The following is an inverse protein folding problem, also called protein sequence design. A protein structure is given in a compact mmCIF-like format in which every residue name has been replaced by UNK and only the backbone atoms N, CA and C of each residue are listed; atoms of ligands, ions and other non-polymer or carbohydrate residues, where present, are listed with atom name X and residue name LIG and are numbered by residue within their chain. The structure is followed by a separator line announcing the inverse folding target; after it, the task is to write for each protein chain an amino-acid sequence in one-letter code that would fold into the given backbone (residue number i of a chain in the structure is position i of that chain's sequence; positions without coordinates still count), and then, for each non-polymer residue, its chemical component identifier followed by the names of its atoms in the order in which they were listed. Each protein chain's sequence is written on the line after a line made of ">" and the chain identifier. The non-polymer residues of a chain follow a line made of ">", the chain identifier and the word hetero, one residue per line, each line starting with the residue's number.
data_IF_476428565835
#
_entry.id   IF_476428565835
#
_cell.length_a   1.000
_cell.length_b   1.000
_cell.length_c   1.000
_cell.angle_alpha   90.00
_cell.angle_beta   90.00
_cell.angle_gamma   90.00
#
_symmetry.space_group_name_H-M   'P 1'
#
loop_
_entity.id
_entity.type
_entity.pdbx_description
1 polymer ?
#
# COMPACT_ATOMS: atom_id res chain seq x y z
N UNK A 1 -6.37 10.39 36.59
CA UNK A 1 -6.31 9.29 35.98
C UNK A 1 -5.45 9.19 34.44
N UNK A 2 -4.36 8.36 34.90
CA UNK A 2 -3.26 8.31 34.26
C UNK A 2 -3.21 7.32 33.46
N UNK A 3 -3.64 6.64 32.89
CA UNK A 3 -3.61 4.77 32.23
C UNK A 3 -3.66 5.03 30.98
N UNK A 4 -3.41 6.15 30.20
CA UNK A 4 -3.22 5.83 28.86
C UNK A 4 -2.02 6.33 28.05
N UNK A 5 -0.93 5.84 28.90
CA UNK A 5 0.01 6.58 28.29
C UNK A 5 1.16 5.31 28.08
N UNK A 6 0.83 4.25 28.26
CA UNK A 6 1.76 2.80 28.23
C UNK A 6 1.40 1.78 27.08
N UNK A 7 1.15 1.90 26.23
CA UNK A 7 0.78 0.90 24.69
C UNK A 7 1.67 1.75 23.99
N UNK A 8 1.82 2.59 23.80
CA UNK A 8 3.03 3.03 22.76
C UNK A 8 4.65 3.05 22.34
N UNK A 9 5.18 2.63 23.30
CA UNK A 9 6.53 2.76 23.14
C UNK A 9 7.59 1.62 23.48
N UNK A 10 6.82 0.69 23.56
CA UNK A 10 7.85 -0.92 23.29
C UNK A 10 8.05 -1.02 21.49
N UNK A 11 7.59 -0.49 20.64
CA UNK A 11 7.75 -1.69 19.42
C UNK A 11 8.55 -0.89 18.41
N UNK A 12 9.22 0.89 18.81
CA UNK A 12 9.35 1.91 17.65
C UNK A 12 10.73 1.65 17.34
N UNK A 13 11.63 0.94 18.62
CA UNK A 13 13.01 0.58 18.14
C UNK A 13 13.58 -0.23 17.33
N UNK A 14 12.59 -1.43 17.00
CA UNK A 14 12.42 -2.70 16.26
C UNK A 14 12.23 -1.75 14.70
N UNK A 15 11.32 -1.15 14.90
CA UNK A 15 10.37 -0.66 13.40
C UNK A 15 11.54 0.38 12.97
N UNK A 16 12.04 1.05 13.51
CA UNK A 16 13.37 2.05 12.59
C UNK A 16 14.25 1.34 12.41
N UNK A 17 14.66 0.05 12.89
CA UNK A 17 16.15 -0.88 12.45
C UNK A 17 15.31 -1.62 11.13
N UNK A 18 14.22 -2.00 11.35
CA UNK A 18 13.69 -2.91 9.96
C UNK A 18 13.84 -1.44 8.81
N UNK A 19 13.25 -0.42 8.61
CA UNK A 19 13.34 0.61 7.69
C UNK A 19 14.61 1.28 7.45
N UNK A 20 15.75 0.99 8.25
CA UNK A 20 16.57 1.17 7.78
C UNK A 20 17.32 0.51 7.14
N UNK A 21 17.47 -1.27 7.51
CA UNK A 21 17.55 -2.03 6.72
C UNK A 21 17.18 -2.26 5.49
N UNK A 22 16.11 -1.75 5.15
CA UNK A 22 15.20 -1.56 3.97
C UNK A 22 16.04 -0.26 3.14
N UNK A 23 16.28 0.76 3.60
CA UNK A 23 16.87 1.76 3.03
C UNK A 23 18.73 1.26 2.04
N UNK A 24 19.16 0.65 3.24
CA UNK A 24 20.21 0.29 2.76
C UNK A 24 19.99 -0.63 1.54
N UNK A 25 19.08 -1.64 1.48
CA UNK A 25 19.05 -2.45 0.58
C UNK A 25 18.38 -1.29 -0.64
N UNK A 26 16.84 -0.36 -0.36
CA UNK A 26 16.68 0.24 -1.67
C UNK A 26 17.92 1.15 -1.92
N UNK A 27 18.76 1.86 -1.34
CA UNK A 27 19.85 2.65 -2.06
C UNK A 27 20.89 1.94 -3.08
N UNK A 28 20.64 1.24 -3.39
CA UNK A 28 21.27 0.28 -4.66
C UNK A 28 20.20 0.47 -6.02
N UNK A 29 18.88 0.88 -5.95
CA UNK A 29 17.94 1.59 -6.91
C UNK A 29 17.67 3.38 -7.04
N UNK A 30 18.48 3.75 -5.59
CA UNK A 30 18.69 5.53 -5.78
C UNK A 30 17.54 6.13 -5.23
N UNK A 31 17.15 4.76 -4.05
CA UNK A 31 15.73 5.43 -3.37
C UNK A 31 16.58 5.47 -1.66
N UNK A 32 16.50 6.15 -1.35
CA UNK A 32 16.41 6.77 0.41
C UNK A 32 15.50 7.21 0.85
N UNK A 33 15.23 6.90 2.54
CA UNK A 33 14.15 7.64 2.96
C UNK A 33 14.91 8.28 4.05
N UNK A 34 15.31 9.44 4.29
CA UNK A 34 15.78 10.44 5.46
C UNK A 34 14.50 9.96 7.08
N UNK A 35 15.50 10.13 8.08
CA UNK A 35 14.89 9.91 9.45
C UNK A 35 13.58 10.68 9.30
N UNK A 36 13.77 12.06 8.86
CA UNK A 36 12.61 12.43 8.88
C UNK A 36 11.23 11.98 8.22
N UNK A 37 11.21 11.78 6.73
CA UNK A 37 10.45 10.76 5.81
C UNK A 37 9.82 9.76 6.29
N UNK A 38 10.53 8.89 7.00
CA UNK A 38 10.67 7.71 7.90
C UNK A 38 9.61 7.95 8.71
N UNK A 39 9.86 9.05 9.73
CA UNK A 39 9.09 9.17 10.92
C UNK A 39 7.66 10.16 10.44
N UNK A 40 7.19 10.37 9.17
CA UNK A 40 6.00 11.15 8.31
C UNK A 40 5.28 9.83 8.20
N UNK A 41 5.98 8.89 7.42
CA UNK A 41 5.27 7.56 6.55
C UNK A 41 4.68 6.78 8.34
N UNK A 42 5.63 7.10 9.20
CA UNK A 42 5.03 5.97 10.09
C UNK A 42 3.72 6.87 10.72
N UNK A 43 3.74 8.09 11.30
CA UNK A 43 2.99 8.99 11.66
C UNK A 43 1.58 9.08 10.94
N UNK A 44 1.57 9.00 9.06
CA UNK A 44 0.41 8.79 8.05
C UNK A 44 -0.42 7.46 8.45
N UNK A 45 0.54 6.70 8.75
CA UNK A 45 0.04 5.10 8.91
C UNK A 45 -0.91 5.00 10.15
N UNK A 46 -0.66 5.69 11.06
CA UNK A 46 -1.36 5.93 12.24
C UNK A 46 -2.95 6.02 12.23
N UNK A 47 -2.56 7.00 11.31
CA UNK A 47 -4.15 8.08 11.28
C UNK A 47 -4.80 7.38 10.02
N UNK A 48 -4.06 6.81 9.32
CA UNK A 48 -4.63 5.42 8.31
C UNK A 48 -5.68 4.52 9.07
N UNK A 49 -4.74 3.68 10.02
CA UNK A 49 -5.33 2.88 10.62
C UNK A 49 -6.19 3.62 11.52
N UNK A 50 -6.23 4.60 12.00
CA UNK A 50 -7.11 5.04 12.46
C UNK A 50 -8.84 5.27 12.20
N UNK A 51 -8.73 5.68 11.06
CA UNK A 51 -9.81 6.18 9.64
C UNK A 51 -10.29 4.47 9.37
N UNK A 52 -9.66 3.83 8.96
CA UNK A 52 -9.80 2.30 8.77
C UNK A 52 -10.37 1.35 10.30
N UNK A 53 -10.13 1.66 11.13
CA UNK A 53 -10.79 1.05 12.62
C UNK A 53 -9.95 0.06 12.36
N UNK A 54 -8.64 -0.08 12.26
CA UNK A 54 -7.65 -1.46 12.55
C UNK A 54 -6.84 -1.27 13.09
N UNK A 55 -6.68 -1.95 13.38
CA UNK A 55 -5.39 -2.26 14.93
C UNK A 55 -4.44 -3.79 14.48
N UNK A 56 -3.08 -3.21 14.43
CA UNK A 56 -2.43 -4.04 14.05
C UNK A 56 -1.16 -3.66 15.20
N UNK A 57 -0.27 -5.35 15.26
CA UNK A 57 0.49 -5.20 15.85
C UNK A 57 2.03 -5.69 15.01
N UNK A 58 3.77 -5.44 15.67
CA UNK A 58 4.36 -5.71 14.69
C UNK A 58 4.90 -4.73 13.60
N UNK A 59 5.62 -4.57 12.89
CA UNK A 59 6.40 -3.83 12.00
C UNK A 59 5.67 -3.19 11.21
N UNK A 60 4.09 -3.50 10.72
CA UNK A 60 3.32 -2.96 9.90
C UNK A 60 3.45 -2.80 8.00
N UNK A 61 2.84 -2.75 7.80
CA UNK A 61 3.29 -3.00 5.77
C UNK A 61 4.11 -1.78 5.44
N UNK A 62 5.04 -1.25 6.18
CA UNK A 62 5.75 -0.19 5.21
C UNK A 62 6.59 -0.75 4.54
N UNK A 63 7.74 -1.71 5.60
CA UNK A 63 8.63 -2.15 4.68
C UNK A 63 8.68 -2.95 4.06
N UNK A 64 7.16 -3.63 3.90
CA UNK A 64 7.10 -4.89 2.77
C UNK A 64 7.17 -3.74 1.12
N UNK A 65 6.10 -2.99 1.60
CA UNK A 65 5.83 -1.85 0.64
C UNK A 65 6.91 -1.07 -0.23
N UNK A 66 8.26 -1.05 0.69
CA UNK A 66 9.61 -0.37 0.22
C UNK A 66 10.10 -1.01 -0.36
N UNK A 67 10.10 -2.63 0.14
CA UNK A 67 10.95 -3.60 -1.00
C UNK A 67 10.46 -3.79 -2.36
N UNK A 68 9.03 -4.11 -2.11
CA UNK A 68 8.01 -4.80 -3.06
C UNK A 68 8.15 -3.08 -4.46
N UNK A 69 8.30 -2.29 -3.97
CA UNK A 69 8.02 -1.47 -4.87
C UNK A 69 9.81 -0.24 -4.99
N UNK A 70 10.91 -0.79 -4.47
CA UNK A 70 12.23 -0.21 -4.87
C UNK A 70 12.50 -0.30 -6.26
N UNK A 71 12.12 -1.16 -7.10
CA UNK A 71 12.59 -1.62 -8.40
C UNK A 71 11.47 -1.09 -9.67
N UNK A 72 10.87 -0.36 -9.02
CA UNK A 72 9.59 -0.19 -10.13
C UNK A 72 10.09 1.57 -11.08
N UNK A 73 9.61 1.36 -11.92
CA UNK A 73 10.13 2.28 -13.33
C UNK A 73 9.46 3.65 -13.02
N UNK A 74 8.28 3.71 -12.31
CA UNK A 74 7.62 5.16 -11.78
C UNK A 74 7.44 5.59 -10.63
N UNK A 75 9.07 5.11 -9.74
CA UNK A 75 9.30 5.71 -8.52
C UNK A 75 10.74 6.13 -8.70
N UNK A 76 10.23 7.53 -7.90
CA UNK A 76 11.84 8.24 -8.08
C UNK A 76 11.88 8.57 -6.92
N UNK A 77 13.43 9.10 -5.95
CA UNK A 77 13.54 9.87 -5.09
C UNK A 77 12.99 10.86 -4.58
N UNK A 78 12.23 11.79 -5.74
CA UNK A 78 11.14 12.90 -5.34
C UNK A 78 9.98 12.98 -5.73
N UNK A 79 9.58 11.10 -6.01
CA UNK A 79 7.97 11.24 -5.56
C UNK A 79 7.71 10.27 -4.29
N UNK A 80 9.06 9.76 -3.94
CA UNK A 80 9.00 8.17 -3.51
C UNK A 80 8.40 8.41 -1.79
N UNK A 81 8.28 9.56 -1.50
CA UNK A 81 7.63 9.63 0.23
C UNK A 81 6.43 9.64 -0.20
N UNK A 82 5.67 10.23 -1.16
CA UNK A 82 4.80 10.50 -1.17
C UNK A 82 3.86 9.51 -1.71
N UNK A 83 4.44 8.56 -3.02
CA UNK A 83 4.32 7.48 -2.98
C UNK A 83 3.84 6.24 -1.85
N UNK A 84 4.78 5.94 -1.14
CA UNK A 84 4.59 5.14 -0.30
C UNK A 84 3.45 5.40 0.97
N UNK A 85 3.56 6.93 1.17
CA UNK A 85 2.07 6.94 1.79
C UNK A 85 0.70 6.64 1.47
N UNK A 86 0.63 6.96 -0.19
CA UNK A 86 -0.65 6.96 -1.04
C UNK A 86 -0.66 5.00 -1.12
N UNK A 87 0.49 4.70 -1.20
CA UNK A 87 0.31 3.00 -1.54
C UNK A 87 -0.04 2.65 0.16
N UNK A 88 0.40 3.12 1.25
CA UNK A 88 -0.12 2.17 2.18
C UNK A 88 -1.37 2.88 2.80
N UNK A 89 -2.26 4.13 2.30
CA UNK A 89 -3.30 4.43 2.48
C UNK A 89 -4.43 3.77 1.55
N UNK A 90 -3.79 3.16 0.33
CA UNK A 90 -4.38 2.20 -0.54
C UNK A 90 -4.64 0.79 0.01
N UNK A 91 -3.71 -0.02 0.34
CA UNK A 91 -2.95 -1.24 0.75
C UNK A 91 -4.06 -1.06 2.16
N UNK A 92 -4.42 -0.80 3.00
CA UNK A 92 -5.19 -0.40 3.91
C UNK A 92 -6.40 -0.47 3.83
N UNK A 93 -7.34 0.31 2.82
CA UNK A 93 -8.63 0.24 2.51
C UNK A 93 -9.13 -1.04 1.84
N UNK A 94 -7.87 -1.62 0.60
CA UNK A 94 -8.44 -2.80 -0.19
C UNK A 94 -8.33 -3.59 0.61
N UNK A 95 -7.48 -3.98 1.81
CA UNK A 95 -7.73 -5.04 3.45
C UNK A 95 -8.82 -5.23 3.62
N UNK A 96 -9.65 -4.26 3.87
CA UNK A 96 -10.83 -3.85 4.51
C UNK A 96 -11.73 -3.99 3.40
N UNK A 97 -11.75 -3.80 2.30
CA UNK A 97 -12.46 -3.62 1.40
C UNK A 97 -12.74 -5.56 0.84
N UNK A 98 -11.39 -6.14 0.81
CA UNK A 98 -11.50 -7.68 0.78
C UNK A 98 -12.08 -8.61 2.02
N UNK A 99 -12.36 -7.55 3.27
CA UNK A 99 -12.80 -8.81 4.25
C UNK A 99 -11.29 -9.62 4.88
N UNK A 100 -10.13 -8.99 4.85
CA UNK A 100 -9.21 -9.83 5.23
C UNK A 100 -9.17 -11.26 4.65
N UNK A 101 -9.50 -11.55 3.22
CA UNK A 101 -9.49 -12.63 2.52
C UNK A 101 -7.92 -12.97 1.73
N UNK A 102 -7.30 -11.96 1.76
CA UNK A 102 -5.93 -11.81 1.05
C UNK A 102 -5.04 -11.30 1.91
N UNK A 103 -3.75 -12.43 2.22
CA UNK A 103 -2.77 -12.23 2.96
C UNK A 103 -1.61 -10.75 2.38
N UNK A 104 -1.35 -9.99 3.24
CA UNK A 104 -0.71 -9.12 2.94
C UNK A 104 0.33 -8.91 1.85
N UNK A 105 1.24 -10.33 1.67
CA UNK A 105 2.21 -10.52 0.28
C UNK A 105 1.16 -10.32 -0.95
N UNK A 106 -0.08 -11.58 -0.84
CA UNK A 106 -0.77 -11.24 -1.77
C UNK A 106 -1.19 -10.08 -2.30
N UNK A 107 -1.55 -9.30 -1.65
CA UNK A 107 -2.33 -8.11 -1.40
C UNK A 107 -0.91 -6.93 -2.23
N UNK A 108 0.20 -6.76 -1.70
CA UNK A 108 1.27 -6.14 -1.94
C UNK A 108 1.68 -6.45 -3.30
N UNK A 109 1.67 -8.01 -3.43
CA UNK A 109 2.08 -8.52 -5.38
C UNK A 109 1.19 -8.24 -5.88
N UNK A 110 -0.08 -7.86 -5.79
CA UNK A 110 -1.32 -7.74 -6.84
C UNK A 110 -1.38 -6.01 -7.17
N UNK A 111 -0.93 -5.08 -6.41
CA UNK A 111 -0.56 -3.60 -6.05
C UNK A 111 0.55 -3.60 -6.92
N UNK A 112 1.77 -4.30 -6.89
CA UNK A 112 2.78 -3.77 -7.51
C UNK A 112 2.90 -4.33 -9.17
N UNK A 113 2.16 -5.49 -9.57
CA UNK A 113 2.01 -5.82 -10.90
C UNK A 113 0.64 -5.23 -11.50
N UNK A 114 0.10 -4.45 -10.73
CA UNK A 114 -1.15 -3.23 -11.43
C UNK A 114 -0.40 -2.28 -11.00
N UNK A 115 0.52 -1.50 -10.43
CA UNK A 115 0.79 -0.43 -10.49
C UNK A 115 2.19 -0.04 -11.78
N UNK A 116 2.67 -1.03 -11.72
CA UNK A 116 4.29 -1.29 -12.58
C UNK A 116 3.01 -1.63 -14.03
N UNK A 117 1.92 -2.66 -14.37
CA UNK A 117 1.87 -2.62 -15.66
C UNK A 117 0.21 -1.78 -15.95
N UNK A 118 -0.63 -2.16 -15.84
CA UNK A 118 -1.67 -1.00 -16.57
C UNK A 118 -1.67 -0.21 -15.57
N UNK A 119 -1.78 0.07 -14.70
CA UNK A 119 -1.76 1.55 -14.32
C UNK A 119 -0.91 2.53 -14.50
N UNK A 120 0.81 2.26 -15.09
CA UNK A 120 1.58 2.64 -15.33
C UNK A 120 1.60 4.13 -14.31
N UNK A 121 2.04 3.38 -13.43
CA UNK A 121 2.37 4.65 -12.30
C UNK A 121 1.21 5.05 -11.50
N UNK A 122 0.15 4.88 -12.43
CA UNK A 122 -0.96 5.70 -11.50
C UNK A 122 -1.50 5.34 -10.09
N UNK A 123 -1.65 6.03 -8.85
CA UNK A 123 -2.19 5.52 -8.05
C UNK A 123 -3.17 5.84 -7.75
N UNK A 124 -4.12 6.78 -8.44
CA UNK A 124 -5.74 6.97 -8.63
C UNK A 124 -6.32 5.73 -9.39
N UNK A 125 -5.77 5.28 -10.67
CA UNK A 125 -6.17 4.23 -11.05
C UNK A 125 -5.82 3.02 -10.51
N UNK A 126 -4.99 2.69 -9.59
CA UNK A 126 -5.12 1.75 -8.88
C UNK A 126 -5.49 1.22 -7.80
N UNK A 127 -6.06 2.62 -6.99
CA UNK A 127 -6.82 2.19 -6.13
C UNK A 127 -8.74 2.39 -6.60
N UNK A 128 -8.98 2.99 -7.96
CA UNK A 128 -10.13 3.04 -8.47
C UNK A 128 -10.66 1.54 -9.30
N UNK A 129 -9.73 0.94 -9.88
CA UNK A 129 -10.01 0.07 -11.22
C UNK A 129 -9.30 -1.03 -10.98
N UNK A 130 -7.93 -0.79 -10.81
CA UNK A 130 -7.24 -2.34 -10.45
C UNK A 130 -7.80 -3.05 -9.29
N UNK A 131 -7.42 -2.71 -8.28
CA UNK A 131 -8.13 -3.41 -6.39
C UNK A 131 -9.33 -3.16 -6.64
N UNK A 132 -10.14 -2.78 -7.10
CA UNK A 132 -11.43 -2.60 -7.09
C UNK A 132 -12.03 -4.13 -7.68
N UNK A 133 -11.84 -4.44 -8.76
CA UNK A 133 -12.18 -6.08 -9.35
C UNK A 133 -11.44 -7.26 -8.19
N UNK A 134 -10.12 -6.80 -7.58
CA UNK A 134 -10.11 -7.88 -6.22
C UNK A 134 -11.24 -7.72 -5.45
N UNK A 135 -11.53 -6.56 -5.16
CA UNK A 135 -12.14 -6.48 -3.45
C UNK A 135 -13.69 -7.03 -4.49
N UNK A 136 -14.43 -6.62 -5.34
CA UNK A 136 -15.35 -7.47 -5.83
C UNK A 136 -15.32 -9.03 -6.29
N UNK A 137 -13.94 -9.54 -6.39
CA UNK A 137 -13.94 -11.13 -6.09
C UNK A 137 -14.23 -11.58 -5.25
N UNK A 138 -13.57 -10.92 -3.88
CA UNK A 138 -13.68 -11.56 -2.62
C UNK A 138 -14.80 -11.84 -1.98
N UNK A 139 -15.36 -10.35 -2.03
CA UNK A 139 -17.30 -10.38 -1.58
C UNK A 139 -17.90 -11.32 -2.72
N UNK A 140 -18.31 -11.50 -3.36
CA UNK A 140 -19.01 -11.96 -4.41
C UNK A 140 -18.64 -13.17 -5.17
N UNK A 141 -17.31 -13.83 -4.86
CA UNK A 141 -16.65 -14.93 -5.81
C UNK A 141 -16.61 -14.43 -7.28
N UNK A 142 -16.18 -15.54 -8.33
CA UNK A 142 -15.82 -15.24 -9.79
C UNK A 142 -17.12 -14.52 -10.30
N UNK A 143 -18.56 -14.76 -10.05
CA UNK A 143 -19.74 -14.50 -10.76
C UNK A 143 -19.81 -12.90 -11.29
N UNK A 144 -19.02 -12.12 -11.56
CA UNK A 144 -19.32 -10.67 -11.82
C UNK A 144 -18.60 -10.18 -13.16
N UNK A 145 -17.54 -10.98 -14.15
CA UNK A 145 -16.99 -10.85 -14.86
C UNK A 145 -18.11 -10.46 -16.17
N UNK A 146 -19.13 -9.60 -15.95
CA UNK A 146 -20.27 -9.01 -17.25
C UNK A 146 -20.15 -7.86 -17.22
N UNK A 147 -19.33 -7.39 -18.28
CA UNK A 147 -19.98 -6.14 -18.88
C UNK A 147 -19.42 -5.05 -19.07
N UNK A 148 -18.36 -4.56 -19.69
CA UNK A 148 -18.63 -3.43 -20.52
C UNK A 148 -17.41 -3.71 -21.74
N UNK A 149 -18.74 -4.76 -22.83
CA UNK A 149 -18.42 -4.89 -24.33
C UNK A 149 -18.72 -3.34 -24.57
N UNK A 150 -18.26 -1.65 -25.22
CA UNK A 150 -18.51 -1.20 -25.60
C UNK A 150 -18.78 -1.33 -26.88
N UNK A 151 -20.41 -1.31 -27.58
CA UNK A 151 -20.83 -1.41 -28.52
C UNK A 151 -20.39 -0.25 -29.03
N UNK A 152 -19.12 -0.67 -29.97
CA UNK A 152 -19.02 0.43 -31.19
C UNK A 152 -19.71 -0.30 -32.53
N UNK A 153 -21.30 0.25 -32.20
CA UNK A 153 -21.68 -0.07 -33.74
C UNK A 153 -20.89 1.39 -34.63
N UNK A 154 -20.00 1.07 -35.57
CA UNK A 154 -19.62 1.42 -36.77
C UNK A 154 -20.91 1.66 -37.54
N UNK A 155 -20.90 2.86 -37.59
CA UNK A 155 -21.18 3.72 -39.27
C UNK A 155 -22.62 3.00 -39.78
N UNK A 156 -23.51 4.08 -40.16
CA UNK A 156 -24.52 3.93 -41.45
C UNK A 156 -24.03 5.68 -42.29
#
# INVERSE_FOLDING_TARGET
>A
MGEEQWFQVSNSSSQVAVLKAANEYTAKFGLVLSDEETSLLLNERRDVLKKEQRVEFGEGILPKLIIAFCDSPYIHQDNYVETLGRLQEIFYFYKNESLDEYTDDELVDAMKELFDGPCQGSLDYLEDTGLQRLAKRARYGLCMDEDEEEEEEDEF
#
